data_IF_015757720164
#
_entry.id   IF_015757720164
#
_cell.length_a   1.000
_cell.length_b   1.000
_cell.length_c   1.000
_cell.angle_alpha   90.00
_cell.angle_beta   90.00
_cell.angle_gamma   90.00
#
_symmetry.space_group_name_H-M   'P 1'
#
loop_
_entity.id
_entity.type
_entity.pdbx_description
1 polymer ?
#
# COMPACT_ATOMS: atom_id res chain seq x y z
N UNK A 1 2.89 -10.08 -2.32
CA UNK A 1 3.71 -8.92 -1.87
C UNK A 1 4.97 -9.22 -1.63
N UNK A 2 5.65 -8.77 -2.45
CA UNK A 2 7.29 -8.93 -1.57
C UNK A 2 7.89 -7.72 -0.76
N UNK A 3 8.87 -7.75 0.03
CA UNK A 3 9.49 -7.38 1.10
C UNK A 3 10.75 -6.71 0.63
N UNK A 4 11.55 -6.16 1.52
CA UNK A 4 12.79 -5.64 0.98
C UNK A 4 14.12 -7.16 0.45
N UNK A 5 14.25 -6.69 -0.67
CA UNK A 5 14.76 -8.02 -1.36
C UNK A 5 16.61 -6.90 -1.36
N UNK A 6 17.91 -7.50 -1.55
CA UNK A 6 18.78 -7.20 -1.72
C UNK A 6 19.38 -6.80 -2.81
N UNK A 7 19.69 -5.32 -2.66
CA UNK A 7 19.77 -4.93 -4.30
C UNK A 7 18.94 -5.16 -4.87
N UNK A 8 18.82 -4.69 -6.36
CA UNK A 8 18.40 -4.36 -7.18
C UNK A 8 17.79 -5.47 -8.18
N UNK A 9 16.71 -5.80 -7.88
CA UNK A 9 15.74 -7.14 -8.34
C UNK A 9 15.10 -6.82 -9.56
N UNK A 10 14.91 -7.39 -10.75
CA UNK A 10 14.13 -7.30 -12.04
C UNK A 10 13.39 -8.67 -12.43
N UNK A 11 11.98 -8.54 -12.75
CA UNK A 11 11.60 -9.47 -13.44
C UNK A 11 12.23 -9.71 -15.13
N UNK A 12 11.54 -10.57 -15.90
CA UNK A 12 12.09 -11.11 -16.88
C UNK A 12 11.87 -10.02 -18.25
N UNK A 13 10.96 -9.36 -17.53
CA UNK A 13 10.56 -7.92 -18.32
C UNK A 13 11.26 -6.64 -18.17
N UNK A 14 12.18 -6.89 -17.19
CA UNK A 14 13.34 -5.93 -16.76
C UNK A 14 12.45 -4.97 -16.35
N UNK A 15 11.47 -4.97 -15.46
CA UNK A 15 11.09 -4.12 -14.57
C UNK A 15 10.95 -4.26 -12.93
N UNK A 16 11.62 -3.37 -12.05
CA UNK A 16 11.69 -3.20 -10.73
C UNK A 16 10.72 -4.61 -10.09
N UNK A 17 11.02 -5.66 -9.55
CA UNK A 17 10.83 -6.98 -9.01
C UNK A 17 9.31 -6.53 -7.86
N UNK A 18 9.66 -5.14 -6.96
CA UNK A 18 8.38 -4.24 -5.95
C UNK A 18 7.26 -4.06 -7.09
N UNK A 19 8.07 -3.41 -7.71
CA UNK A 19 6.91 -2.64 -8.69
C UNK A 19 5.74 -4.00 -8.95
N UNK A 20 6.34 -5.25 -9.86
CA UNK A 20 5.62 -5.94 -10.87
C UNK A 20 5.25 -6.63 -9.48
N UNK A 21 5.30 -6.83 -8.70
CA UNK A 21 4.86 -7.97 -7.66
C UNK A 21 4.06 -6.93 -6.47
N UNK A 22 4.17 -6.04 -5.74
CA UNK A 22 3.05 -5.43 -5.28
C UNK A 22 2.06 -4.71 -6.00
N UNK A 23 2.44 -4.07 -7.17
CA UNK A 23 1.46 -3.32 -7.64
C UNK A 23 0.94 -4.00 -9.06
N UNK A 24 1.78 -3.44 -10.41
CA UNK A 24 1.11 -4.59 -11.56
C UNK A 24 0.41 -5.79 -11.57
N UNK A 25 0.80 -6.70 -10.85
CA UNK A 25 0.04 -8.00 -10.68
C UNK A 25 -1.35 -7.84 -10.08
N UNK A 26 -1.82 -6.95 -8.69
CA UNK A 26 -3.00 -6.76 -8.47
C UNK A 26 -3.35 -5.82 -8.85
N UNK A 27 -3.03 -4.74 -9.79
CA UNK A 27 -3.46 -4.02 -10.26
C UNK A 27 -4.15 -4.65 -11.93
N UNK A 28 -3.33 -5.60 -12.29
CA UNK A 28 -3.36 -6.74 -13.75
C UNK A 28 -5.16 -7.23 -12.96
N UNK A 29 -4.57 -8.07 -11.89
CA UNK A 29 -5.95 -8.67 -10.98
C UNK A 29 -6.64 -7.80 -11.07
N UNK A 30 -6.96 -6.84 -10.33
CA UNK A 30 -8.38 -6.18 -10.03
C UNK A 30 -8.97 -5.70 -11.15
N UNK A 31 -8.75 -5.45 -12.60
CA UNK A 31 -9.31 -5.11 -13.28
C UNK A 31 -9.65 -6.05 -14.06
N UNK A 32 -8.93 -7.59 -14.08
CA UNK A 32 -9.91 -8.66 -14.26
C UNK A 32 -10.96 -9.30 -13.69
N UNK A 33 -10.93 -8.80 -12.63
CA UNK A 33 -11.68 -9.23 -11.58
C UNK A 33 -13.00 -7.99 -11.99
N UNK A 34 -12.80 -7.23 -12.73
CA UNK A 34 -14.30 -6.05 -12.48
C UNK A 34 -15.26 -6.18 -13.09
N UNK A 35 -15.33 -7.17 -14.26
CA UNK A 35 -17.05 -7.92 -14.58
C UNK A 35 -17.64 -8.53 -13.30
N UNK A 36 -16.84 -9.61 -12.56
CA UNK A 36 -17.61 -10.32 -11.85
C UNK A 36 -17.71 -9.14 -10.42
N UNK A 37 -17.16 -8.38 -10.04
CA UNK A 37 -17.35 -7.21 -8.94
C UNK A 37 -18.06 -6.53 -9.12
N UNK A 38 -18.68 -6.35 -10.63
CA UNK A 38 -19.83 -5.43 -10.69
C UNK A 38 -21.39 -6.53 -10.88
N UNK A 39 -20.88 -7.78 -11.10
CA UNK A 39 -21.87 -8.56 -11.24
C UNK A 39 -22.42 -8.56 -9.47
N UNK A 40 -21.85 -8.39 -8.63
CA UNK A 40 -22.03 -8.51 -7.33
C UNK A 40 -22.82 -6.89 -6.65
N UNK A 41 -23.87 -7.56 -5.94
CA UNK A 41 -24.82 -6.45 -5.00
C UNK A 41 -23.95 -5.72 -4.44
N UNK A 42 -22.92 -6.02 -3.85
CA UNK A 42 -21.75 -5.10 -3.34
C UNK A 42 -20.40 -5.60 -3.24
N UNK A 43 -19.27 -4.84 -3.38
CA UNK A 43 -17.91 -5.31 -3.10
C UNK A 43 -17.32 -4.15 -2.62
N UNK A 44 -16.08 -4.94 -1.86
CA UNK A 44 -15.18 -4.02 -1.46
C UNK A 44 -13.44 -4.42 -1.85
N UNK A 45 -12.53 -3.61 -1.93
CA UNK A 45 -11.35 -4.11 -2.84
C UNK A 45 -10.56 -3.42 -1.89
N UNK A 46 -9.81 -4.14 -1.00
CA UNK A 46 -8.54 -4.02 0.08
C UNK A 46 -7.36 -4.09 -0.38
N UNK A 47 -6.81 -3.28 -0.54
CA UNK A 47 -5.57 -3.15 -0.92
C UNK A 47 -4.28 -2.94 0.56
N UNK A 48 -3.49 -3.77 0.25
CA UNK A 48 -1.91 -3.32 1.70
C UNK A 48 -0.98 -2.24 1.22
N UNK A 49 -1.40 -1.58 2.01
CA UNK A 49 -0.36 -0.52 2.33
C UNK A 49 0.86 -0.49 3.31
N UNK A 50 1.59 0.27 3.22
CA UNK A 50 2.32 0.39 4.24
C UNK A 50 2.98 1.70 4.72
N UNK A 51 3.61 2.05 6.15
CA UNK A 51 4.00 3.83 6.20
C UNK A 51 5.14 4.05 5.31
N UNK A 52 6.04 2.74 4.95
CA UNK A 52 6.95 3.00 3.92
C UNK A 52 6.51 3.70 2.61
N UNK A 53 5.39 3.92 2.28
CA UNK A 53 4.77 4.52 1.17
C UNK A 53 4.93 6.15 1.48
N UNK A 54 5.56 6.58 2.69
CA UNK A 54 5.71 8.01 3.26
C UNK A 54 7.39 8.31 3.32
N UNK A 55 7.70 7.58 3.14
CA UNK A 55 9.17 7.98 3.79
C UNK A 55 9.75 6.84 4.20
N UNK A 56 11.12 7.02 3.89
CA UNK A 56 12.41 5.83 4.50
C UNK A 56 12.90 6.54 5.44
N UNK A 57 12.80 5.89 6.94
CA UNK A 57 13.54 6.48 7.93
C UNK A 57 14.55 7.66 7.87
N UNK A 58 14.78 8.45 7.86
CA UNK A 58 15.99 9.87 7.80
C UNK A 58 16.46 10.19 6.13
N UNK A 59 15.05 9.81 4.99
CA UNK A 59 15.17 10.36 3.84
C UNK A 59 14.35 11.41 3.81
N UNK A 60 14.66 12.07 2.34
CA UNK A 60 13.08 12.91 1.80
C UNK A 60 12.21 12.38 1.98
N UNK A 61 10.75 12.38 1.83
CA UNK A 61 9.61 11.51 1.10
C UNK A 61 9.50 11.18 0.39
N UNK A 62 8.91 10.14 -0.22
CA UNK A 62 8.78 9.14 -1.53
C UNK A 62 7.58 9.76 -1.92
N UNK A 63 8.11 10.16 -3.48
CA UNK A 63 7.40 10.50 -4.61
C UNK A 63 7.52 9.09 -5.64
N UNK A 64 6.44 9.72 -6.48
CA UNK A 64 6.12 9.16 -7.56
C UNK A 64 7.28 9.20 -8.83
N UNK A 65 7.91 8.57 -9.43
CA UNK A 65 8.98 8.82 -10.55
C UNK A 65 8.83 7.63 -11.45
N UNK A 66 7.94 7.86 -12.59
CA UNK A 66 7.56 6.96 -13.85
C UNK A 66 9.07 6.82 -14.66
N UNK A 67 9.48 7.56 -14.81
CA UNK A 67 11.12 7.88 -15.09
C UNK A 67 11.97 6.98 -14.92
N UNK A 68 11.96 6.72 -13.67
CA UNK A 68 12.94 6.01 -12.92
C UNK A 68 12.25 4.59 -12.14
N UNK A 69 11.16 3.97 -12.58
CA UNK A 69 10.04 3.00 -11.88
C UNK A 69 11.38 1.97 -11.25
N UNK A 70 12.07 1.93 -12.21
CA UNK A 70 13.18 0.53 -11.50
C UNK A 70 14.31 1.59 -10.73
N UNK A 71 14.21 2.65 -10.14
CA UNK A 71 14.63 2.96 -8.90
C UNK A 71 16.97 2.81 -9.53
N UNK A 72 17.23 2.78 -10.62
CA UNK A 72 18.15 2.84 -11.12
C UNK A 72 18.75 4.16 -10.56
N UNK A 73 18.62 5.41 -10.17
CA UNK A 73 19.58 6.48 -9.79
C UNK A 73 19.50 6.01 -8.30
N UNK A 74 19.73 4.97 -8.06
CA UNK A 74 19.71 4.43 -6.13
C UNK A 74 21.06 3.56 -6.31
N UNK A 75 21.47 3.41 -5.28
CA UNK A 75 22.61 2.74 -5.24
C UNK A 75 22.48 1.18 -4.72
N UNK A 76 22.84 0.10 -5.42
CA UNK A 76 22.63 -1.44 -4.71
C UNK A 76 23.84 -1.98 -3.52
N UNK A 77 24.74 -1.13 -3.26
CA UNK A 77 25.63 -1.19 -1.96
C UNK A 77 24.84 -1.13 -0.62
N UNK A 78 24.72 -2.57 -0.58
CA UNK A 78 23.55 -2.80 0.76
C UNK A 78 24.40 -2.82 2.36
N UNK A 79 25.65 -2.85 1.83
CA UNK A 79 26.77 -2.27 3.12
C UNK A 79 26.77 -0.74 3.51
N UNK A 80 26.71 0.26 2.64
CA UNK A 80 26.39 1.25 2.74
C UNK A 80 25.21 1.66 3.27
N UNK A 81 24.00 1.01 2.43
CA UNK A 81 22.44 1.11 3.23
C UNK A 81 22.09 -0.11 3.90
N UNK A 82 22.69 -0.91 5.12
CA UNK A 82 22.02 -1.81 5.43
C UNK A 82 20.28 -1.92 6.15
N UNK A 83 19.75 -2.94 5.94
CA UNK A 83 20.58 -4.45 5.41
C UNK A 83 20.64 -4.74 4.08
N UNK A 84 19.48 -3.86 3.01
CA UNK A 84 19.33 -3.91 1.68
C UNK A 84 19.76 -3.63 0.57
N UNK A 85 20.60 -2.05 0.69
CA UNK A 85 20.43 -1.78 0.17
C UNK A 85 20.01 -0.27 -0.32
N UNK A 86 20.17 1.06 -0.74
CA UNK A 86 19.38 2.26 -1.00
C UNK A 86 18.20 1.98 -2.08
N UNK A 87 18.24 1.21 -3.72
CA UNK A 87 17.55 0.92 -4.56
C UNK A 87 16.37 -0.15 -3.71
N UNK A 88 16.57 -0.81 -3.06
CA UNK A 88 15.94 -2.09 -2.38
C UNK A 88 14.18 -1.44 -1.42
N UNK A 89 14.93 -0.50 -0.88
CA UNK A 89 14.66 0.90 0.44
C UNK A 89 13.72 1.02 -0.83
N UNK A 90 13.93 2.15 -1.65
CA UNK A 90 13.25 2.73 -2.61
C UNK A 90 11.83 2.01 -3.82
N UNK A 91 12.73 0.66 -4.10
CA UNK A 91 11.83 -0.08 -4.61
C UNK A 91 10.58 -0.63 -3.70
N UNK A 92 10.76 -0.65 -2.96
CA UNK A 92 9.83 -1.76 -1.99
C UNK A 92 9.11 -0.20 -1.63
N UNK A 93 9.49 0.73 -1.41
CA UNK A 93 8.48 2.30 -1.21
C UNK A 93 7.46 2.86 -1.83
N UNK A 94 8.63 2.73 -3.08
CA UNK A 94 7.90 3.33 -4.24
C UNK A 94 6.14 2.57 -4.71
N UNK A 95 6.77 1.18 -4.49
CA UNK A 95 5.91 0.40 -4.56
C UNK A 95 4.32 0.41 -3.96
N UNK A 96 4.69 0.76 -2.80
CA UNK A 96 3.73 0.87 -1.33
C UNK A 96 2.67 2.08 -1.83
N UNK A 97 4.02 3.17 -2.34
CA UNK A 97 2.89 4.68 -2.31
C UNK A 97 1.93 4.19 -3.91
N UNK A 98 2.81 3.43 -4.83
CA UNK A 98 1.89 3.04 -6.29
C UNK A 98 0.63 1.99 -5.64
N UNK A 99 0.31 1.71 -4.51
CA UNK A 99 -0.93 0.91 -4.24
C UNK A 99 -1.42 1.91 -3.44
N UNK A 100 -1.01 2.71 -2.64
CA UNK A 100 -2.09 3.96 -2.76
C UNK A 100 -2.71 5.09 -3.27
N UNK A 101 -2.13 5.56 -4.47
CA UNK A 101 -2.10 6.11 -5.89
C UNK A 101 -3.54 5.51 -6.60
N UNK A 102 -3.42 3.74 -6.53
CA UNK A 102 -4.33 2.75 -7.31
C UNK A 102 -5.03 3.09 -6.67
N UNK A 103 -5.12 2.94 -5.14
CA UNK A 103 -6.78 2.70 -4.25
C UNK A 103 -7.26 3.75 -4.76
N UNK A 104 -6.76 5.24 -4.65
CA UNK A 104 -6.99 6.60 -5.17
C UNK A 104 -8.06 6.79 -6.45
N UNK A 105 -7.25 6.22 -7.29
CA UNK A 105 -7.23 6.14 -8.91
C UNK A 105 -8.79 5.21 -9.01
N UNK A 106 -8.73 3.85 -8.60
CA UNK A 106 -9.80 2.93 -8.62
C UNK A 106 -10.64 3.72 -7.91
N UNK A 107 -11.13 4.14 -6.78
CA UNK A 107 -12.04 4.85 -6.11
C UNK A 107 -12.53 5.82 -7.39
N UNK A 108 -11.75 6.93 -7.51
CA UNK A 108 -12.60 7.66 -8.40
C UNK A 108 -13.03 6.98 -10.01
N UNK A 109 -12.35 5.64 -10.53
CA UNK A 109 -12.76 5.86 -11.86
C UNK A 109 -14.42 4.37 -11.43
N UNK A 110 -14.51 3.86 -10.43
CA UNK A 110 -15.49 3.28 -10.23
C UNK A 110 -16.83 4.78 -9.50
N UNK A 111 -16.28 5.61 -8.27
CA UNK A 111 -17.80 6.67 -8.88
C UNK A 111 -17.85 7.18 -9.89
N UNK A 112 -16.79 7.53 -11.15
CA UNK A 112 -17.22 7.79 -12.27
C UNK A 112 -17.98 7.05 -13.50
N UNK A 113 -17.66 5.44 -13.20
CA UNK A 113 -18.86 4.16 -13.75
C UNK A 113 -19.99 4.44 -12.66
N UNK A 114 -20.01 4.25 -12.11
CA UNK A 114 -21.51 4.78 -10.89
C UNK A 114 -22.27 5.87 -11.38
N UNK A 115 -21.80 6.62 -12.15
CA UNK A 115 -22.50 8.17 -12.67
C UNK A 115 -23.07 7.80 -14.21
N UNK A 116 -22.45 6.58 -14.78
CA UNK A 116 -22.81 6.60 -16.44
C UNK A 116 -23.30 5.28 -16.72
N UNK A 117 -23.30 4.16 -15.54
CA UNK A 117 -23.87 2.73 -15.71
C UNK A 117 -25.14 2.47 -14.71
N UNK A 118 -25.56 1.65 -15.33
CA UNK A 118 -27.10 1.40 -14.26
C UNK A 118 -26.86 0.51 -12.86
N UNK A 119 -25.43 -0.02 -12.63
CA UNK A 119 -25.57 -0.90 -11.90
C UNK A 119 -25.50 0.32 -10.71
N UNK A 120 -26.69 -0.34 -9.59
CA UNK A 120 -27.18 0.28 -8.41
C UNK A 120 -26.24 -0.44 -7.37
N UNK A 121 -25.30 -1.02 -7.42
CA UNK A 121 -24.15 -2.08 -6.20
C UNK A 121 -23.61 -0.88 -5.36
N UNK A 122 -23.24 -1.09 -4.51
CA UNK A 122 -22.38 -0.46 -3.32
C UNK A 122 -20.96 -0.84 -3.36
N UNK A 123 -19.62 -0.07 -3.85
CA UNK A 123 -18.43 -0.40 -3.62
C UNK A 123 -17.71 0.30 -2.79
N UNK A 124 -16.93 -0.03 -2.25
CA UNK A 124 -15.55 0.88 -1.46
C UNK A 124 -14.07 0.18 -1.51
N UNK A 125 -13.20 1.16 -1.90
CA UNK A 125 -11.83 1.26 -2.13
C UNK A 125 -11.02 1.29 -0.60
N UNK A 126 -10.52 0.37 -0.05
CA UNK A 126 -10.12 0.39 1.15
C UNK A 126 -8.54 -0.01 1.39
N UNK A 127 -7.38 0.97 2.03
CA UNK A 127 -6.25 1.12 1.79
C UNK A 127 -5.77 0.57 3.37
N UNK A 128 -5.31 -0.59 3.86
CA UNK A 128 -4.84 -0.61 5.27
C UNK A 128 -3.26 -0.80 5.30
N UNK A 129 -2.68 -0.23 6.08
CA UNK A 129 -1.41 -0.56 6.59
C UNK A 129 -1.34 -1.85 7.60
N UNK A 130 -1.22 -3.13 8.07
CA UNK A 130 -0.95 -3.76 8.82
C UNK A 130 -0.22 -3.05 9.86
N UNK A 131 1.05 -2.13 9.61
CA UNK A 131 1.70 -2.12 10.82
C UNK A 131 3.22 -2.77 10.64
N UNK A 132 4.28 -2.95 11.58
CA UNK A 132 5.14 -3.19 11.53
C UNK A 132 4.90 -5.21 12.03
N UNK A 133 4.79 -5.88 11.23
CA UNK A 133 4.03 -7.14 11.61
C UNK A 133 5.01 -8.25 11.64
N UNK A 134 5.25 -8.97 12.99
CA UNK A 134 6.63 -9.70 12.80
C UNK A 134 6.41 -11.37 12.40
N UNK A 135 6.81 -12.08 11.88
CA UNK A 135 7.27 -13.42 11.39
C UNK A 135 6.27 -13.02 9.99
N UNK A 136 6.10 -12.50 9.04
CA UNK A 136 5.43 -12.49 7.87
C UNK A 136 6.37 -13.04 7.07
N UNK A 137 7.60 -13.54 7.32
CA UNK A 137 8.53 -13.65 6.30
C UNK A 137 8.73 -12.54 4.95
N UNK A 138 8.40 -11.21 5.39
CA UNK A 138 9.04 -10.32 4.45
C UNK A 138 9.94 -10.06 4.27
N UNK A 139 11.01 -9.62 5.67
CA UNK A 139 12.50 -10.05 5.87
C UNK A 139 13.09 -11.19 5.37
N UNK A 140 12.60 -11.99 4.95
CA UNK A 140 13.37 -13.57 4.55
C UNK A 140 14.80 -13.59 3.96
N UNK A 141 14.65 -11.99 3.13
CA UNK A 141 15.68 -12.44 1.58
C UNK A 141 16.65 -11.55 2.08
N UNK A 142 16.22 -10.94 3.83
CA UNK A 142 17.58 -9.92 4.40
C UNK A 142 18.65 -10.79 4.79
N UNK A 143 20.10 -10.43 4.17
CA UNK A 143 21.30 -11.57 4.72
C UNK A 143 21.83 -11.05 5.86
N UNK A 144 21.62 -12.35 6.84
CA UNK A 144 21.96 -12.86 8.17
C UNK A 144 23.22 -13.52 8.17
N UNK A 145 23.99 -13.94 7.27
CA UNK A 145 25.30 -15.13 7.37
C UNK A 145 25.65 -14.75 8.69
N UNK A 146 25.55 -16.04 9.77
CA UNK A 146 26.48 -16.08 11.07
C UNK A 146 28.27 -15.69 10.55
N UNK A 147 28.66 -15.52 12.14
CA UNK A 147 29.87 -15.02 11.46
C UNK A 147 30.50 -14.11 10.99
N UNK A 148 29.70 -13.18 9.77
CA UNK A 148 29.99 -12.37 8.79
C UNK A 148 29.69 -10.85 10.12
N UNK A 149 30.96 -9.50 9.37
CA UNK A 149 30.16 -8.24 10.40
C UNK A 149 28.76 -8.15 10.11
N UNK A 150 28.78 -7.92 8.62
CA UNK A 150 27.41 -7.32 7.95
C UNK A 150 26.46 -8.37 8.23
N UNK A 151 26.48 -9.52 8.40
CA UNK A 151 25.30 -10.19 8.73
C UNK A 151 24.80 -10.38 10.25
N UNK A 152 25.74 -10.05 10.99
CA UNK A 152 25.67 -9.82 12.63
C UNK A 152 24.90 -8.29 12.44
N UNK A 153 25.65 -7.04 11.94
CA UNK A 153 24.91 -5.88 11.79
C UNK A 153 22.75 -6.49 11.36
N UNK A 154 22.58 -6.71 10.29
CA UNK A 154 21.90 -7.22 9.74
C UNK A 154 20.86 -7.90 10.58
N UNK A 155 21.36 -8.91 11.62
CA UNK A 155 20.60 -9.53 12.47
C UNK A 155 19.83 -8.43 13.80
N UNK A 156 21.08 -7.45 14.06
CA UNK A 156 20.98 -6.78 15.03
C UNK A 156 19.74 -5.67 14.76
N UNK A 157 19.76 -5.00 13.31
CA UNK A 157 18.76 -4.59 13.08
C UNK A 157 17.24 -5.24 13.10
N UNK A 158 17.30 -5.91 12.35
CA UNK A 158 15.90 -7.06 11.83
C UNK A 158 15.49 -7.32 13.53
N UNK A 159 16.52 -7.55 14.73
CA UNK A 159 16.32 -7.82 16.15
C UNK A 159 15.49 -6.83 16.86
N UNK A 160 16.13 -5.85 16.30
CA UNK A 160 15.61 -4.01 16.84
C UNK A 160 14.43 -3.66 16.32
N UNK A 161 14.12 -3.97 14.96
CA UNK A 161 13.03 -3.74 13.93
C UNK A 161 11.61 -4.20 14.45
N UNK A 162 12.17 -6.02 14.54
CA UNK A 162 11.32 -6.78 14.00
C UNK A 162 10.84 -7.38 15.40
N UNK A 163 11.43 -7.19 16.71
CA UNK A 163 11.33 -7.85 17.90
C UNK A 163 10.22 -7.28 18.96
N UNK A 164 8.88 -7.86 19.34
CA UNK A 164 7.91 -6.89 19.83
C UNK A 164 8.54 -6.88 21.47
N UNK A 165 9.52 -7.80 21.93
CA UNK A 165 10.30 -7.38 22.74
C UNK A 165 10.94 -5.90 22.76
N UNK A 166 12.02 -5.42 21.82
CA UNK A 166 12.54 -4.30 21.73
C UNK A 166 11.93 -3.04 20.78
N UNK A 167 10.64 -3.38 20.33
CA UNK A 167 9.92 -2.58 19.61
C UNK A 167 8.45 -2.37 19.78
N UNK A 168 8.07 -1.49 20.46
CA UNK A 168 6.74 -1.62 20.71
C UNK A 168 5.68 -1.29 19.89
N UNK A 169 6.43 -0.84 18.54
CA UNK A 169 5.49 -0.67 17.28
C UNK A 169 5.18 -1.66 16.79
N UNK A 170 6.00 -3.01 16.99
CA UNK A 170 6.36 -4.40 16.34
C UNK A 170 4.51 -4.91 16.90
N UNK A 171 4.05 -5.52 15.78
CA UNK A 171 3.13 -6.23 15.47
C UNK A 171 2.88 -7.81 15.76
N UNK A 172 1.82 -8.31 16.15
CA UNK A 172 1.71 -9.57 16.01
C UNK A 172 0.89 -10.16 14.72
N UNK A 173 1.09 -11.40 13.82
CA UNK A 173 0.32 -11.42 12.86
C UNK A 173 -1.45 -11.66 12.96
N UNK A 174 -1.97 -11.61 14.01
CA UNK A 174 -3.11 -11.39 14.51
C UNK A 174 -3.55 -10.48 14.69
N UNK A 175 -3.22 -9.25 15.11
CA UNK A 175 -3.34 -8.17 14.80
C UNK A 175 -3.42 -7.39 13.56
N UNK A 176 -2.41 -7.37 12.85
CA UNK A 176 -2.38 -7.18 11.60
C UNK A 176 -3.41 -7.46 10.82
N UNK A 177 -3.66 -9.01 10.90
CA UNK A 177 -4.94 -9.42 10.00
C UNK A 177 -6.32 -9.10 10.95
N UNK A 178 -6.20 -8.59 11.87
CA UNK A 178 -7.55 -8.04 12.53
C UNK A 178 -7.90 -6.62 11.80
N UNK A 179 -6.74 -5.97 11.72
CA UNK A 179 -7.01 -4.95 10.74
C UNK A 179 -7.25 -4.67 9.34
N UNK A 180 -6.98 -6.12 8.22
CA UNK A 180 -7.43 -6.78 7.15
C UNK A 180 -8.72 -6.94 7.11
N UNK A 181 -9.15 -7.62 8.52
CA UNK A 181 -10.36 -8.10 8.62
C UNK A 181 -11.43 -6.98 8.46
N UNK A 182 -11.03 -5.86 9.12
CA UNK A 182 -11.63 -4.26 10.02
C UNK A 182 -11.76 -4.02 8.45
N UNK A 183 -10.80 -3.80 7.92
CA UNK A 183 -11.19 -3.01 6.54
C UNK A 183 -11.85 -3.99 5.55
N UNK A 184 -11.96 -5.04 5.13
CA UNK A 184 -13.02 -5.96 4.64
C UNK A 184 -14.41 -5.80 4.92
N UNK A 185 -14.22 -5.76 6.30
CA UNK A 185 -16.01 -6.30 6.44
C UNK A 185 -16.47 -4.89 7.49
N UNK A 186 -15.87 -3.85 7.74
CA UNK A 186 -16.07 -2.67 8.36
C UNK A 186 -17.43 -2.13 7.83
N UNK A 187 -18.55 -2.02 8.03
CA UNK A 187 -19.83 -1.19 7.92
C UNK A 187 -19.62 0.32 7.83
N UNK A 188 -18.87 0.78 8.71
CA UNK A 188 -18.51 2.54 8.26
C UNK A 188 -17.31 2.58 7.50
N UNK A 189 -16.99 2.05 6.51
CA UNK A 189 -15.90 2.24 5.33
C UNK A 189 -16.63 1.35 3.96
N UNK A 190 -18.03 2.28 4.08
CA UNK A 190 -19.02 1.90 2.82
C UNK A 190 -19.07 3.63 1.99
N UNK A 191 -19.03 3.85 1.01
CA UNK A 191 -19.50 5.39 0.12
C UNK A 191 -20.99 5.37 1.31
N UNK A 192 -21.45 6.79 0.95
CA UNK A 192 -22.51 7.32 2.37
C UNK A 192 -24.04 6.76 1.75
N UNK A 193 -24.20 6.34 0.96
CA UNK A 193 -25.99 5.38 0.49
C UNK A 193 -26.03 4.57 2.10
N UNK A 194 -25.15 4.02 2.27
CA UNK A 194 -25.40 3.02 3.95
C UNK A 194 -25.13 4.03 4.74
N UNK A 195 -24.45 5.12 4.77
CA UNK A 195 -23.44 5.60 5.97
C UNK A 195 -24.93 6.30 6.83
N UNK A 196 -25.92 7.01 6.32
CA UNK A 196 -26.67 7.80 6.68
C UNK A 196 -27.90 7.02 7.46
N UNK A 197 -27.68 5.95 7.11
CA UNK A 197 -28.95 4.59 8.51
C UNK A 197 -27.92 4.45 9.48
N UNK A 198 -26.48 3.96 9.38
CA UNK A 198 -25.74 3.82 10.82
C UNK A 198 -25.26 4.87 11.11
N UNK A 199 -25.30 6.32 11.18
CA UNK A 199 -25.31 7.26 11.97
C UNK A 199 -25.64 7.29 13.54
N UNK A 200 -26.42 6.31 13.62
CA UNK A 200 -26.81 5.97 14.90
C UNK A 200 -26.16 5.33 16.07
N UNK A 201 -24.42 4.67 15.42
CA UNK A 201 -24.32 3.82 16.45
C UNK A 201 -23.07 4.92 16.42
N UNK A 202 -22.36 6.00 16.07
CA UNK A 202 -21.58 6.41 16.08
C UNK A 202 -20.46 6.60 15.50
N UNK A 203 -19.21 7.73 14.72
CA UNK A 203 -18.30 7.10 13.90
C UNK A 203 -17.29 6.37 14.08
N UNK A 204 -16.55 5.82 14.09
CA UNK A 204 -14.78 5.49 14.22
C UNK A 204 -14.30 6.77 14.61
N UNK A 205 -13.46 6.49 16.16
CA UNK A 205 -12.53 7.51 16.17
C UNK A 205 -11.52 8.13 14.92
N UNK A 206 -11.40 9.42 14.91
CA UNK A 206 -10.52 9.81 14.10
C UNK A 206 -9.32 11.14 14.72
N UNK A 207 -8.03 10.34 14.42
CA UNK A 207 -7.37 10.64 15.05
C UNK A 207 -6.55 12.04 13.95
N UNK A 208 -7.16 13.00 14.20
CA UNK A 208 -6.17 14.24 13.64
C UNK A 208 -7.07 15.65 13.42
N UNK A 209 -6.76 16.93 14.29
CA UNK A 209 -7.41 17.88 14.26
C UNK A 209 -7.41 18.56 12.61
N UNK A 210 -8.06 18.19 11.29
CA UNK A 210 -8.68 18.45 10.58
C UNK A 210 -10.00 17.77 9.79
N UNK A 211 -10.83 18.88 10.64
CA UNK A 211 -12.40 18.72 10.54
C UNK A 211 -12.86 18.84 8.51
N UNK A 212 -11.77 19.48 7.92
CA UNK A 212 -12.33 20.54 6.87
C UNK A 212 -11.67 19.51 5.65
N UNK A 213 -11.36 18.56 5.57
CA UNK A 213 -11.19 17.71 4.24
C UNK A 213 -12.28 16.92 4.06
N UNK A 214 -13.67 17.23 3.22
CA UNK A 214 -14.32 16.59 2.75
C UNK A 214 -13.74 15.91 1.37
N UNK A 215 -13.11 14.61 1.47
CA UNK A 215 -12.61 13.52 0.34
C UNK A 215 -14.07 13.75 -0.74
N UNK A 216 -13.78 15.04 -1.50
CA UNK A 216 -15.03 15.28 -2.53
C UNK A 216 -15.18 13.53 -3.17
N UNK A 217 -16.23 13.32 -3.07
CA UNK A 217 -17.20 12.21 -3.49
C UNK A 217 -17.18 10.71 -3.27
N UNK A 218 -15.38 10.25 -3.19
CA UNK A 218 -14.73 9.39 -3.69
C UNK A 218 -14.64 8.65 -2.55
N UNK A 219 -15.16 7.22 -2.41
CA UNK A 219 -15.06 6.32 -0.87
C UNK A 219 -13.45 5.59 -0.66
N UNK A 220 -12.29 6.61 -0.19
CA UNK A 220 -11.12 6.25 -0.10
C UNK A 220 -10.83 6.48 0.80
N UNK A 221 -10.20 5.37 1.78
CA UNK A 221 -9.81 5.48 3.17
C UNK A 221 -8.10 4.49 3.86
N UNK A 222 -7.77 5.10 4.47
CA UNK A 222 -6.21 4.92 4.80
C UNK A 222 -6.83 4.34 5.94
N UNK A 223 -6.40 2.94 6.79
CA UNK A 223 -6.98 2.27 7.70
C UNK A 223 -5.35 1.82 8.31
N UNK A 224 -5.01 2.92 9.47
CA UNK A 224 -3.93 2.45 10.48
C UNK A 224 -4.29 2.04 11.66
N UNK A 225 -3.69 0.77 12.45
CA UNK A 225 -4.03 0.73 13.77
C UNK A 225 -5.46 0.66 14.41
N UNK A 226 -6.39 0.05 13.40
CA UNK A 226 -7.49 0.40 13.08
C UNK A 226 -8.11 2.08 13.46
N UNK A 227 -7.19 2.75 13.10
CA UNK A 227 -7.80 4.17 13.02
C UNK A 227 -7.55 4.97 11.73
N UNK A 228 -8.98 5.42 10.94
CA UNK A 228 -8.51 6.15 9.38
C UNK A 228 -7.52 7.55 9.63
N UNK A 229 -6.69 7.53 8.85
CA UNK A 229 -5.67 8.93 8.63
C UNK A 229 -5.75 8.96 7.05
N UNK A 230 -5.08 10.07 7.19
CA UNK A 230 -4.86 10.75 5.72
C UNK A 230 -3.04 10.07 5.13
N UNK A 231 -3.20 9.58 4.39
CA UNK A 231 -1.92 8.97 3.44
C UNK A 231 -1.18 10.26 3.33
N UNK A 232 0.30 9.78 2.86
CA UNK A 232 1.33 10.99 2.64
C UNK A 232 0.68 12.31 1.57
N UNK A 233 1.62 13.35 1.38
CA UNK A 233 0.80 14.14 0.23
C UNK A 233 1.21 13.75 -1.36
N UNK A 234 2.30 13.14 -1.39
CA UNK A 234 2.63 12.37 -2.55
C UNK A 234 1.25 11.57 -3.17
N UNK A 235 0.53 10.71 -2.21
CA UNK A 235 -0.49 9.44 -2.03
C UNK A 235 -1.87 10.48 -2.18
N UNK A 236 -2.54 11.65 -2.08
CA UNK A 236 -3.40 12.61 -2.45
C UNK A 236 -3.25 13.44 -3.76
N UNK A 237 -2.04 12.93 -4.59
CA UNK A 237 -1.77 13.62 -6.15
C UNK A 237 -3.00 13.06 -6.66
N UNK A 238 -3.86 13.50 -7.16
CA UNK A 238 -4.95 12.82 -8.43
C UNK A 238 -4.33 12.98 -10.01
N UNK A 239 -3.26 13.55 -10.12
CA UNK A 239 -2.37 13.56 -11.51
C UNK A 239 -1.95 12.20 -11.36
N UNK A 240 -0.45 12.41 -10.23
CA UNK A 240 0.28 11.33 -10.29
C UNK A 240 -0.64 10.11 -10.33
N UNK A 241 -1.73 9.90 -9.49
CA UNK A 241 -2.53 8.64 -9.32
C UNK A 241 -2.64 8.53 -10.64
N UNK A 242 -3.52 8.86 -11.75
CA UNK A 242 -3.96 8.90 -12.91
C UNK A 242 -2.74 8.41 -14.04
N UNK A 243 -1.68 9.38 -14.02
CA UNK A 243 -0.45 8.87 -14.34
C UNK A 243 0.19 7.16 -14.48
N UNK A 244 -0.15 6.86 -12.85
CA UNK A 244 0.20 6.21 -12.50
C UNK A 244 -0.81 4.65 -12.99
N UNK A 245 -1.71 5.35 -12.98
CA UNK A 245 -3.12 3.88 -13.92
C UNK A 245 -2.93 3.95 -15.32
N UNK A 246 -2.81 5.24 -16.24
CA UNK A 246 -2.46 4.65 -17.59
C UNK A 246 -0.96 4.13 -17.95
N UNK A 247 0.19 4.43 -16.69
CA UNK A 247 1.28 3.60 -17.37
C UNK A 247 1.31 2.61 -16.88
N UNK A 248 0.45 1.96 -15.95
CA UNK A 248 0.13 0.45 -15.69
C UNK A 248 -0.39 -0.34 -16.63
N UNK A 249 -1.97 0.33 -17.17
CA UNK A 249 -1.99 0.28 -18.40
C UNK A 249 -1.86 -0.50 -19.65
N UNK A 250 -1.14 0.22 -20.00
CA UNK A 250 0.22 0.56 -20.99
C UNK A 250 1.28 -1.00 -20.83
N UNK A 251 1.77 -1.06 -19.29
CA UNK A 251 1.93 -2.10 -19.32
C UNK A 251 2.07 -3.78 -19.10
N UNK A 252 0.38 -3.77 -18.63
CA UNK A 252 -0.13 -4.75 -18.63
C UNK A 252 -1.09 -5.25 -19.74
N UNK A 253 -1.42 -4.46 -20.85
CA UNK A 253 -1.98 -4.41 -22.18
C UNK A 253 -3.21 -4.71 -22.00
N UNK A 254 -4.08 -3.72 -21.08
CA UNK A 254 -5.36 -3.35 -20.83
C UNK A 254 -5.98 -1.78 -21.65
N UNK A 255 -5.20 -1.74 -22.27
CA UNK A 255 -6.03 -0.68 -23.52
C UNK A 255 -6.40 -0.81 -24.84
#
# INVERSE_FOLDING_TARGET
GLGLVPGRQRTTDRIDANFAVNHLGHFLLTNLMLDALRASKAFRVVVLGSEMHRGIPGTDPIELDLEDINCEEYTDDWEAHPPCGQAAYMSYARSKLCNVLFARQFAKNLTNLRKWAPWKGTSSVVVVDPGLTVRTGLTRHVPVTPGSKAGERNRAILTRTYSRKNNPRARSVRQAAGDVILAAFAPTLQPSSVYEEMVKEGPLPRSGKNEDVQSGGTPFWYLRERDVSDPSEAALDDEAAQDLWEFSCDLVGLK
#
